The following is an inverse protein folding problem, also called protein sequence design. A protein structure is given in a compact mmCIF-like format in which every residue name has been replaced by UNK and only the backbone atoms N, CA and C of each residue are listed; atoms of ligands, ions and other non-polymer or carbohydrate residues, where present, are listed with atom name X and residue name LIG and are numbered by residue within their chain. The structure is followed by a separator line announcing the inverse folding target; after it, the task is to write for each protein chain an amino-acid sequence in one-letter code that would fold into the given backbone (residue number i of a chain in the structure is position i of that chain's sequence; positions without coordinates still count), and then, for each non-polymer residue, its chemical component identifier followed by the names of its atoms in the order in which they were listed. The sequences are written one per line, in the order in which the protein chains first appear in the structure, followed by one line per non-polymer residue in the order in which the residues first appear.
data_IF_069686401634
#
_entry.id   IF_069686401634
#
_cell.length_a   1.000
_cell.length_b   1.000
_cell.length_c   1.000
_cell.angle_alpha   90.00
_cell.angle_beta   90.00
_cell.angle_gamma   90.00
#
_symmetry.space_group_name_H-M   'P 1'
#
loop_
_entity.id
_entity.type
_entity.pdbx_description
1 polymer ?
#
# COMPACT_ATOMS: atom_id res chain seq x y z
N UNK A 1 -12.39 19.60 3.48
CA UNK A 1 -11.34 19.25 4.60
C UNK A 1 -10.33 20.13 4.74
N UNK A 2 -10.23 20.55 5.88
CA UNK A 2 -9.37 21.52 6.44
C UNK A 2 -7.79 21.23 6.09
N UNK A 3 -6.95 22.01 5.51
CA UNK A 3 -5.76 22.22 5.27
C UNK A 3 -5.09 21.16 6.29
N UNK A 4 -5.33 21.16 7.19
CA UNK A 4 -4.90 20.39 8.33
C UNK A 4 -4.86 18.85 8.27
N UNK A 5 -6.21 18.30 7.60
CA UNK A 5 -6.03 16.83 7.43
C UNK A 5 -5.04 16.34 6.55
N UNK A 6 -5.09 17.19 4.92
CA UNK A 6 -4.09 17.38 4.05
C UNK A 6 -3.01 16.70 4.40
N UNK A 7 -2.55 17.66 5.36
CA UNK A 7 -0.98 18.01 5.80
C UNK A 7 -0.81 16.61 6.37
N UNK A 8 -1.78 16.01 7.64
CA UNK A 8 -1.24 14.86 8.21
C UNK A 8 -1.26 13.74 7.24
N UNK A 9 -2.09 13.56 6.32
CA UNK A 9 -2.16 12.46 5.70
C UNK A 9 -0.52 12.18 4.79
N UNK A 10 -0.02 13.17 4.03
CA UNK A 10 1.45 13.58 3.70
C UNK A 10 2.24 12.93 5.01
N UNK A 11 2.10 13.64 5.98
CA UNK A 11 3.00 13.03 6.93
C UNK A 11 3.11 11.73 7.01
N UNK A 12 1.90 11.02 7.18
CA UNK A 12 1.80 9.30 7.41
C UNK A 12 2.06 8.96 6.08
N UNK A 13 2.20 9.31 5.23
CA UNK A 13 2.37 8.90 4.02
C UNK A 13 4.35 8.64 3.91
N UNK A 14 4.64 9.24 4.39
CA UNK A 14 6.27 9.77 4.51
C UNK A 14 6.83 8.46 5.77
N UNK A 15 5.57 8.69 6.57
CA UNK A 15 6.08 7.42 7.67
C UNK A 15 6.08 6.06 6.99
N UNK A 16 5.07 5.48 6.41
CA UNK A 16 4.92 4.58 5.85
C UNK A 16 5.94 4.10 5.09
N UNK A 17 6.18 4.86 3.60
CA UNK A 17 7.25 4.87 3.14
C UNK A 17 8.65 4.76 4.04
N UNK A 18 9.37 5.51 4.58
CA UNK A 18 10.56 5.31 5.82
C UNK A 18 10.30 3.98 6.38
N UNK A 19 9.67 3.26 6.66
CA UNK A 19 8.87 1.57 7.54
C UNK A 19 9.49 0.91 6.56
N UNK A 20 9.05 1.60 4.89
CA UNK A 20 9.00 0.20 4.13
C UNK A 20 10.49 0.39 3.61
N UNK A 21 10.97 1.66 3.74
CA UNK A 21 12.70 1.65 3.14
C UNK A 21 13.42 0.83 4.27
N UNK A 22 12.80 1.21 6.06
CA UNK A 22 13.97 0.55 7.13
C UNK A 22 14.04 -1.08 6.78
N UNK A 23 12.58 -1.40 6.68
CA UNK A 23 12.36 -2.83 6.70
C UNK A 23 13.26 -3.76 5.24
N UNK A 24 13.39 -2.95 3.96
CA UNK A 24 14.18 -3.08 3.47
C UNK A 24 15.42 -3.02 3.56
N UNK A 25 16.21 -2.61 4.24
CA UNK A 25 17.53 -2.33 4.67
C UNK A 25 17.75 -3.37 5.65
N UNK A 26 17.09 -3.92 6.71
CA UNK A 26 17.56 -4.98 7.42
C UNK A 26 17.07 -6.35 6.97
N UNK A 27 16.81 -6.07 6.03
CA UNK A 27 16.71 -7.23 4.96
C UNK A 27 17.96 -7.28 3.69
N UNK A 28 18.44 -6.58 4.13
CA UNK A 28 20.15 -6.24 3.26
C UNK A 28 19.63 -6.00 1.26
N UNK A 29 18.19 -5.79 0.99
CA UNK A 29 17.81 -5.54 -0.11
C UNK A 29 18.12 -3.63 -0.07
N UNK A 30 18.48 -3.77 -1.23
CA UNK A 30 18.99 -2.33 -2.00
C UNK A 30 17.56 -1.88 -2.12
N UNK A 31 17.29 -0.55 -1.54
CA UNK A 31 16.05 -0.08 -1.58
C UNK A 31 16.60 1.82 -2.01
N UNK A 32 15.62 2.39 -3.19
CA UNK A 32 16.12 3.22 -3.98
C UNK A 32 14.43 4.08 -3.88
N UNK A 33 14.37 5.22 -3.28
CA UNK A 33 13.47 6.40 -3.28
C UNK A 33 13.71 6.67 -4.50
N UNK A 34 12.70 6.75 -5.22
CA UNK A 34 12.29 7.61 -6.91
C UNK A 34 10.84 8.34 -6.51
N UNK A 35 9.90 8.08 -5.09
CA UNK A 35 8.91 8.91 -5.24
C UNK A 35 9.24 10.62 -5.70
N UNK A 36 10.03 11.37 -5.67
CA UNK A 36 9.49 12.56 -6.10
C UNK A 36 10.76 12.36 -7.19
N UNK A 37 11.23 11.97 -7.85
CA UNK A 37 11.35 11.59 -9.52
C UNK A 37 10.56 11.88 -10.37
N UNK A 38 10.16 13.11 -11.37
CA UNK A 38 9.25 13.63 -11.88
C UNK A 38 9.02 12.22 -13.00
N UNK A 39 9.97 11.44 -13.63
CA UNK A 39 9.68 10.12 -14.64
C UNK A 39 9.31 9.13 -14.02
N UNK A 40 10.24 8.59 -13.01
CA UNK A 40 10.28 7.45 -12.28
C UNK A 40 9.52 7.27 -12.11
N UNK A 41 9.06 8.55 -10.75
CA UNK A 41 8.29 8.59 -9.40
C UNK A 41 6.71 8.98 -9.62
N UNK A 42 6.60 10.18 -9.93
CA UNK A 42 5.66 10.47 -10.24
C UNK A 42 4.31 9.99 -11.15
N UNK A 43 5.17 10.98 -12.41
CA UNK A 43 4.54 9.93 -13.47
C UNK A 43 4.22 8.56 -13.57
N UNK A 44 4.63 7.61 -13.02
CA UNK A 44 4.87 6.47 -12.98
C UNK A 44 3.93 5.43 -11.63
N UNK A 45 3.88 6.60 -10.90
CA UNK A 45 3.36 6.23 -9.25
C UNK A 45 3.90 5.44 -9.03
N UNK A 46 5.67 5.09 -8.29
CA UNK A 46 6.26 4.32 -8.26
C UNK A 46 6.97 5.13 -6.98
N UNK A 47 6.85 4.70 -5.87
CA UNK A 47 7.70 4.87 -4.42
C UNK A 47 9.49 4.87 -4.39
N UNK A 48 9.35 3.12 -5.06
CA UNK A 48 11.04 2.74 -4.57
C UNK A 48 11.34 1.56 -6.08
N UNK A 49 11.89 1.52 -5.94
CA UNK A 49 12.43 0.76 -6.70
C UNK A 49 13.48 -0.37 -5.95
N UNK A 50 13.46 -1.67 -6.05
CA UNK A 50 14.35 -2.52 -4.89
C UNK A 50 14.76 -3.67 -5.72
N UNK A 51 15.59 -4.18 -5.73
CA UNK A 51 17.15 -5.21 -5.55
C UNK A 51 17.09 -5.95 -5.07
N UNK A 52 16.79 -7.21 -4.75
CA UNK A 52 16.89 -8.74 -3.95
C UNK A 52 18.15 -8.78 -4.26
N UNK A 53 18.70 -9.87 -3.37
CA UNK A 53 19.76 -10.71 -3.07
C UNK A 53 20.20 -11.59 -4.48
N UNK A 54 18.96 -11.57 -5.00
CA UNK A 54 19.43 -12.78 -6.09
C UNK A 54 19.34 -11.99 -7.50
N UNK A 55 19.52 -10.94 -7.84
CA UNK A 55 19.47 -10.01 -8.64
C UNK A 55 17.83 -9.40 -8.96
N UNK A 56 17.19 -10.04 -8.39
CA UNK A 56 15.54 -9.65 -9.32
C UNK A 56 15.74 -7.92 -8.63
N UNK A 57 14.58 -7.14 -9.50
CA UNK A 57 13.89 -5.88 -9.48
C UNK A 57 13.33 -5.92 -8.99
N UNK A 58 12.30 -5.46 -8.49
CA UNK A 58 10.79 -4.97 -8.26
C UNK A 58 10.37 -3.61 -7.83
N UNK A 59 9.62 -3.04 -8.58
CA UNK A 59 9.05 -1.00 -8.49
C UNK A 59 7.79 -1.36 -7.84
N UNK A 60 8.10 -0.70 -6.20
CA UNK A 60 6.59 -0.75 -5.32
C UNK A 60 6.21 0.35 -5.16
N UNK A 61 4.99 0.83 -4.82
CA UNK A 61 3.80 1.79 -4.61
C UNK A 61 3.34 1.68 -3.14
N UNK A 62 3.64 2.27 -2.15
CA UNK A 62 3.66 2.32 -0.84
C UNK A 62 2.07 2.73 -0.14
N UNK A 63 1.90 1.80 0.27
CA UNK A 63 -0.05 3.00 0.44
C UNK A 63 -0.04 2.52 1.82
N UNK A 64 -0.06 3.67 2.81
CA UNK A 64 -0.59 4.00 4.00
C UNK A 64 -2.19 4.15 4.19
N UNK A 65 -2.20 2.99 5.06
CA UNK A 65 -3.79 2.95 5.21
C UNK A 65 -4.20 3.42 6.59
N UNK A 66 -4.84 4.15 6.98
CA UNK A 66 -4.37 4.65 8.86
C UNK A 66 -6.32 4.09 9.10
N UNK A 67 -6.94 3.50 8.20
CA UNK A 67 -8.51 2.61 8.91
C UNK A 67 -8.08 1.32 8.64
N UNK A 68 -7.15 0.95 7.74
CA UNK A 68 -7.07 -0.90 7.75
C UNK A 68 -7.17 -1.68 9.09
N UNK A 69 -6.58 -1.37 9.63
CA UNK A 69 -6.70 -1.65 11.24
C UNK A 69 -7.82 -1.60 11.94
N UNK A 70 -8.73 -1.38 11.69
CA UNK A 70 -10.28 -1.31 12.58
C UNK A 70 -10.66 -2.38 11.69
N UNK A 71 -10.84 -1.77 10.08
CA UNK A 71 -12.07 -2.76 8.94
C UNK A 71 -11.23 -3.70 8.49
N UNK A 72 -10.10 -4.04 8.52
CA UNK A 72 -9.57 -5.14 7.81
C UNK A 72 -9.40 -5.12 6.39
N UNK A 73 -9.75 -3.92 5.89
CA UNK A 73 -9.91 -3.91 4.73
C UNK A 73 -8.84 -2.68 4.36
N UNK A 74 -8.29 -3.04 3.16
CA UNK A 74 -7.46 -2.07 2.10
C UNK A 74 -8.66 -1.58 1.18
N UNK A 75 -8.52 -0.18 1.02
CA UNK A 75 -9.33 1.10 0.12
C UNK A 75 -8.47 0.84 -1.04
N UNK A 76 -8.64 0.11 -2.68
CA UNK A 76 -8.24 0.22 -3.56
C UNK A 76 -9.25 1.02 -4.31
N UNK A 77 -8.23 2.28 -4.41
CA UNK A 77 -9.19 3.19 -5.59
C UNK A 77 -8.85 3.01 -6.98
N UNK A 78 -10.08 3.44 -7.58
CA UNK A 78 -10.33 2.79 -9.06
C UNK A 78 -10.39 4.07 -9.95
N UNK A 79 -11.36 5.15 -9.28
CA UNK A 79 -11.42 6.36 -10.08
C UNK A 79 -11.35 7.51 -8.91
N UNK A 80 -10.91 8.47 -9.81
CA UNK A 80 -11.78 10.05 -9.14
C UNK A 80 -12.06 10.61 -10.13
N UNK A 81 -13.12 11.58 -9.51
CA UNK A 81 -14.16 12.37 -10.56
C UNK A 81 -14.79 11.57 -11.06
N UNK A 82 -15.42 12.28 -12.59
CA UNK A 82 -16.31 11.82 -13.32
C UNK A 82 -15.25 10.99 -14.17
N UNK A 83 -14.88 9.67 -13.94
CA UNK A 83 -14.69 8.73 -14.59
C UNK A 83 -13.25 8.54 -15.17
N UNK A 84 -12.21 9.64 -14.24
CA UNK A 84 -10.63 9.50 -14.28
C UNK A 84 -10.29 8.30 -13.49
N UNK A 85 -9.16 7.90 -14.14
CA UNK A 85 -8.79 6.64 -13.36
C UNK A 85 -8.22 6.31 -12.11
N UNK A 86 -8.26 6.19 -11.12
CA UNK A 86 -7.25 6.22 -9.68
C UNK A 86 -6.07 5.39 -10.09
N UNK A 87 -5.28 5.42 -8.64
CA UNK A 87 -3.96 4.98 -8.83
C UNK A 87 -3.75 3.41 -8.97
N UNK A 88 -4.80 2.27 -8.96
CA UNK A 88 -4.79 1.57 -9.14
C UNK A 88 -4.22 1.14 -10.59
N UNK A 89 -5.53 1.83 -11.59
CA UNK A 89 -5.08 1.76 -13.08
C UNK A 89 -3.71 2.44 -13.22
N UNK A 90 -2.95 3.83 -13.10
CA UNK A 90 -2.66 4.54 -13.01
C UNK A 90 -0.93 3.63 -13.51
N UNK A 91 -0.84 3.34 -11.97
CA UNK A 91 0.81 3.08 -11.05
C UNK A 91 1.28 2.33 -12.26
N UNK A 92 2.18 2.09 -12.70
CA UNK A 92 3.07 1.39 -13.11
C UNK A 92 4.12 0.26 -12.19
N UNK A 93 4.19 0.25 -11.07
CA UNK A 93 4.42 -0.44 -9.88
C UNK A 93 4.07 -1.93 -10.15
N UNK A 94 4.62 -2.58 -9.97
CA UNK A 94 4.67 -4.59 -10.14
C UNK A 94 4.05 -5.03 -8.51
N UNK A 95 4.67 -3.74 -7.64
CA UNK A 95 4.33 -4.88 -6.40
C UNK A 95 3.21 -3.38 -5.28
N UNK A 96 2.52 -3.78 -4.78
CA UNK A 96 2.45 -3.05 -4.12
C UNK A 96 2.59 -3.11 -2.92
N UNK A 97 2.99 -2.38 -1.38
CA UNK A 97 3.31 -2.22 -0.10
C UNK A 97 1.91 -1.83 0.83
N UNK A 98 0.90 -2.33 1.32
CA UNK A 98 0.06 -1.81 2.05
C UNK A 98 0.50 -1.90 4.16
N UNK A 99 0.56 -0.96 4.66
CA UNK A 99 0.73 -0.40 5.86
C UNK A 99 0.19 -0.24 7.03
N UNK A 100 0.04 -1.32 7.51
CA UNK A 100 -0.79 -1.26 9.09
C UNK A 100 -0.26 -0.68 10.04
N UNK A 101 0.03 0.64 10.06
CA UNK A 101 0.64 0.95 11.92
C UNK A 101 0.34 0.55 12.86
N UNK A 102 -0.62 1.17 13.33
CA UNK A 102 -1.34 0.42 14.64
C UNK A 102 -1.35 -0.66 14.97
N UNK A 103 -1.02 -1.89 13.99
CA UNK A 103 -0.64 -3.20 14.48
C UNK A 103 0.63 -3.80 14.00
N UNK A 104 1.43 -2.48 13.33
CA UNK A 104 2.76 -3.09 13.12
C UNK A 104 2.82 -4.18 11.95
N UNK A 105 2.01 -4.21 11.30
CA UNK A 105 2.27 -5.08 9.71
C UNK A 105 2.01 -4.15 8.35
N UNK A 106 2.82 -5.26 8.00
CA UNK A 106 2.89 -4.48 6.30
C UNK A 106 3.02 -5.76 5.62
N UNK A 107 2.41 -5.99 4.83
CA UNK A 107 1.69 -6.41 3.66
C UNK A 107 2.27 -6.03 1.86
N UNK A 108 2.97 -6.93 1.33
CA UNK A 108 3.42 -6.85 0.37
C UNK A 108 2.88 -8.16 -0.70
N UNK A 109 2.83 -7.68 -1.74
CA UNK A 109 1.73 -8.42 -2.82
C UNK A 109 2.22 -8.01 -3.96
N UNK A 110 1.83 -8.54 -5.66
CA UNK A 110 2.23 -8.40 -6.80
C UNK A 110 1.17 -7.70 -7.25
N UNK A 111 0.67 -6.50 -8.49
CA UNK A 111 -0.33 -5.97 -8.91
C UNK A 111 -1.43 -7.12 -9.94
N UNK A 112 -0.26 -7.88 -10.25
CA UNK A 112 -1.01 -9.33 -10.91
C UNK A 112 -1.81 -10.06 -9.93
N UNK A 113 -1.03 -10.38 -8.56
CA UNK A 113 -1.90 -10.98 -7.51
C UNK A 113 -3.46 -10.25 -7.09
N UNK A 114 -3.51 -9.05 -7.01
CA UNK A 114 -4.67 -8.10 -6.81
C UNK A 114 -5.51 -8.37 -7.88
N UNK A 115 -4.76 -8.26 -9.28
CA UNK A 115 -5.54 -7.78 -10.69
C UNK A 115 -6.84 -9.14 -10.18
N UNK A 116 -5.96 -10.37 -9.98
CA UNK A 116 -6.61 -11.71 -10.76
C UNK A 116 -7.55 -12.13 -9.29
N UNK A 117 -7.06 -11.48 -8.28
CA UNK A 117 -8.12 -11.54 -6.93
C UNK A 117 -9.48 -10.21 -7.19
N UNK A 118 -9.19 -9.65 -7.69
CA UNK A 118 -10.37 -8.28 -7.87
C UNK A 118 -11.40 -9.40 -9.06
N UNK A 119 -10.29 -9.02 -10.16
CA UNK A 119 -10.94 -10.14 -10.90
C UNK A 119 -12.23 -11.24 -10.87
N UNK A 120 -11.70 -12.51 -10.11
CA UNK A 120 -12.68 -13.23 -9.79
C UNK A 120 -13.50 -13.15 -8.26
N UNK A 121 -13.24 -11.94 -7.80
CA UNK A 121 -14.45 -11.64 -6.88
C UNK A 121 -14.96 -10.37 -6.82
N UNK A 122 -14.93 -9.69 -8.39
CA UNK A 122 -16.01 -8.44 -9.10
C UNK A 122 -17.46 -8.18 -8.28
N UNK A 123 -18.18 -9.03 -8.09
CA UNK A 123 -19.57 -9.11 -7.98
C UNK A 123 -19.67 -9.24 -6.26
N UNK A 124 -18.61 -9.85 -5.37
CA UNK A 124 -18.71 -9.73 -4.54
C UNK A 124 -17.68 -8.59 -3.73
N UNK A 125 -17.15 -7.77 -3.98
CA UNK A 125 -16.33 -6.93 -3.43
C UNK A 125 -17.00 -5.19 -3.21
N UNK A 126 -17.52 -4.84 -2.47
CA UNK A 126 -17.98 -3.64 -2.03
C UNK A 126 -17.45 -2.08 -2.59
N UNK A 127 -17.94 -1.97 -3.48
CA UNK A 127 -17.24 -0.51 -4.19
C UNK A 127 -18.31 0.76 -3.00
N UNK A 128 -17.59 1.64 -2.67
CA UNK A 128 -17.87 2.87 -1.95
C UNK A 128 -16.87 4.15 -2.53
N UNK A 129 -17.67 5.26 -2.23
CA UNK A 129 -17.68 6.43 -2.96
C UNK A 129 -17.12 7.52 -1.64
N UNK A 130 -16.33 8.00 -1.99
CA UNK A 130 -16.02 9.46 -0.76
C UNK A 130 -15.24 10.42 -0.98
N UNK A 131 -15.44 12.10 -0.48
CA UNK A 131 -14.93 12.91 -1.03
C UNK A 131 -13.90 13.44 -0.16
N UNK A 132 -12.99 13.23 -0.91
CA UNK A 132 -11.47 13.57 -0.97
C UNK A 132 -10.73 14.73 -0.89
N UNK A 133 -10.82 16.07 -0.55
CA UNK A 133 -10.13 17.17 -0.94
C UNK A 133 -10.96 17.86 -2.53
N UNK A 134 -11.94 17.79 -2.33
CA UNK A 134 -13.35 17.91 -2.76
C UNK A 134 -13.35 17.39 -4.11
N UNK A 135 -12.65 16.28 -4.34
CA UNK A 135 -12.74 14.92 -5.52
C UNK A 135 -13.52 14.04 -5.19
N UNK A 136 -14.23 13.60 -5.83
CA UNK A 136 -14.77 12.49 -5.42
C UNK A 136 -14.10 11.07 -6.01
N UNK A 137 -14.02 10.23 -5.38
CA UNK A 137 -12.94 8.79 -5.00
C UNK A 137 -13.34 7.84 -5.18
N UNK A 138 -13.19 6.89 -6.45
CA UNK A 138 -14.31 5.54 -5.78
C UNK A 138 -12.94 4.68 -5.52
N UNK A 139 -13.23 3.57 -4.57
CA UNK A 139 -12.20 2.39 -4.78
C UNK A 139 -13.11 1.16 -4.06
N UNK A 140 -12.52 0.05 -4.56
CA UNK A 140 -12.96 -1.19 -4.26
C UNK A 140 -12.49 -1.48 -2.56
N UNK A 141 -13.12 -2.30 -1.63
CA UNK A 141 -12.61 -2.55 -0.50
C UNK A 141 -12.22 -4.25 -0.52
N UNK A 142 -11.13 -4.35 -0.13
CA UNK A 142 -10.30 -5.64 -0.09
C UNK A 142 -9.89 -5.80 1.07
N UNK A 143 -10.65 -7.02 1.46
CA UNK A 143 -10.58 -7.58 3.02
C UNK A 143 -9.08 -8.29 3.16
N UNK A 144 -7.83 -8.15 3.87
CA UNK A 144 -7.06 -8.20 3.45
C UNK A 144 -6.62 -9.75 4.28
N UNK A 145 -6.96 -10.18 5.30
CA UNK A 145 -7.03 -11.48 5.89
C UNK A 145 -7.99 -12.76 4.58
N UNK A 146 -8.56 -12.40 3.81
CA UNK A 146 -9.29 -13.09 2.92
C UNK A 146 -9.15 -13.24 1.51
N UNK A 147 -7.86 -11.84 1.45
CA UNK A 147 -7.33 -11.92 0.38
C UNK A 147 -5.95 -12.77 0.47
N UNK A 148 -5.45 -12.59 1.87
CA UNK A 148 -4.09 -13.83 2.11
C UNK A 148 -4.44 -15.01 2.11
N UNK A 149 -6.06 -15.21 2.46
CA UNK A 149 -6.16 -16.68 2.87
C UNK A 149 -6.30 -17.12 0.87
N UNK A 150 -6.78 -16.33 0.42
CA UNK A 150 -7.07 -16.90 -1.16
C UNK A 150 -5.54 -16.48 -2.10
N UNK A 151 -4.78 -16.33 -1.81
CA UNK A 151 -3.45 -15.79 -2.05
C UNK A 151 -2.64 -17.49 -1.99
N UNK A 152 -2.77 -18.27 -0.54
CA UNK A 152 -2.37 -19.18 0.21
C UNK A 152 -3.06 -20.29 -0.88
N UNK A 153 -3.93 -20.19 -0.77
CA UNK A 153 -5.27 -21.26 -2.00
C UNK A 153 -4.95 -21.05 -3.39
N UNK A 154 -3.77 -20.01 -3.85
CA UNK A 154 -3.90 -19.88 -5.35
C UNK A 154 -2.81 -20.10 -5.78
N UNK A 155 -1.47 -20.60 -4.72
CA UNK A 155 0.01 -19.98 -4.58
C UNK A 155 0.41 -18.82 -5.03
N UNK A 156 -0.31 -17.75 -4.77
CA UNK A 156 0.21 -16.50 -5.12
C UNK A 156 1.35 -16.11 -3.70
N UNK A 157 2.24 -15.74 -3.77
CA UNK A 157 3.03 -15.24 -2.81
C UNK A 157 2.67 -13.81 -1.92
N UNK A 158 2.29 -13.60 -1.14
CA UNK A 158 1.76 -12.55 -0.34
C UNK A 158 2.87 -12.69 1.12
N UNK A 159 3.53 -11.24 1.14
CA UNK A 159 4.82 -11.74 2.56
C UNK A 159 3.86 -10.75 3.39
N UNK A 160 3.47 -11.54 4.81
CA UNK A 160 3.32 -10.41 5.82
C UNK A 160 4.36 -10.07 6.71
N UNK A 161 5.11 -8.95 6.77
CA UNK A 161 5.85 -8.42 7.86
C UNK A 161 5.75 -7.75 9.46
N UNK A 162 5.64 -8.41 10.02
CA UNK A 162 5.05 -7.59 11.62
C UNK A 162 6.21 -6.59 12.25
N UNK A 163 6.57 -5.88 12.45
CA UNK A 163 7.62 -5.20 13.17
C UNK A 163 7.48 -5.71 14.20
N UNK A 164 7.97 -6.30 15.28
CA UNK A 164 8.62 -7.09 16.48
C UNK A 164 8.73 -5.25 17.19
N UNK A 165 7.88 -4.61 18.15
CA UNK A 165 7.99 -3.76 18.68
C UNK A 165 8.98 -3.89 20.11
N UNK A 166 10.29 -3.75 19.84
CA UNK A 166 11.19 -3.74 21.21
C UNK A 166 10.43 -3.38 22.07
N UNK A 167 10.16 -3.82 23.54
CA UNK A 167 10.21 -3.83 24.46
C UNK A 167 10.34 -2.08 24.73
N UNK A 168 11.58 -1.72 24.88
CA UNK A 168 12.24 -0.17 24.78
C UNK A 168 10.68 0.91 24.24
N UNK A 169 10.18 0.90 23.55
CA UNK A 169 9.56 1.26 22.50
C UNK A 169 7.66 1.26 23.27
N UNK A 170 7.74 0.57 24.47
CA UNK A 170 6.62 0.77 25.13
C UNK A 170 6.56 2.09 26.20
N UNK A 171 7.43 2.21 27.11
CA UNK A 171 7.74 3.41 27.65
C UNK A 171 8.23 4.74 27.67
N UNK A 172 7.64 5.33 26.09
CA UNK A 172 7.43 6.50 25.27
C UNK A 172 5.60 6.60 25.69
N UNK A 173 4.18 5.69 25.60
CA UNK A 173 3.24 5.81 25.03
C UNK A 173 2.54 5.51 26.69
N UNK A 174 3.23 5.73 27.83
CA UNK A 174 2.69 5.84 29.19
C UNK A 174 3.03 7.08 29.84
#
# INVERSE_FOLDING_TARGET
MSNLQFNKDLEHGKVGEKWFHDFCIDKGIICINVGTDGFLGIESGIDFIVQYQDGTTARFDVKFDSVMHRSGNMFIEMYQDTGKKGWYYNSKANCYCYIDEYNGILWMYTKKTLEEYIDSHKTMLRSITKTIDNREVTGLLVNINKFSVWCENNNHRLVKYVRMLDVEDIDDIL
#
